data_IF_442052450373
#
_entry.id   IF_442052450373
#
_cell.length_a   1.000
_cell.length_b   1.000
_cell.length_c   1.000
_cell.angle_alpha   90.00
_cell.angle_beta   90.00
_cell.angle_gamma   90.00
#
_symmetry.space_group_name_H-M   'P 1'
#
loop_
_entity.id
_entity.type
_entity.pdbx_description
1 polymer ?
#
# COMPACT_ATOMS: atom_id res chain seq x y z
N UNK A 1 -42.11 72.44 -74.76
CA UNK A 1 -42.68 70.96 -75.59
C UNK A 1 -42.67 70.02 -74.81
N UNK A 2 -44.03 70.20 -73.74
CA UNK A 2 -45.41 69.71 -73.77
C UNK A 2 -45.43 68.56 -72.72
N UNK A 3 -45.51 68.49 -71.98
CA UNK A 3 -46.54 67.00 -70.57
C UNK A 3 -47.56 66.52 -71.06
N UNK A 4 -48.52 65.50 -70.85
CA UNK A 4 -48.91 65.04 -69.53
C UNK A 4 -48.78 63.60 -68.89
N UNK A 5 -48.69 63.64 -67.62
CA UNK A 5 -50.11 63.00 -66.98
C UNK A 5 -50.53 61.69 -67.56
N UNK A 6 -50.94 61.08 -66.96
CA UNK A 6 -51.57 60.57 -65.47
C UNK A 6 -51.81 59.40 -65.09
N UNK A 7 -52.13 59.04 -63.63
CA UNK A 7 -52.93 57.48 -62.51
C UNK A 7 -52.45 56.98 -63.06
N UNK A 8 -52.20 55.49 -62.08
CA UNK A 8 -53.30 55.04 -60.73
C UNK A 8 -52.47 54.32 -59.97
N UNK A 9 -52.38 54.11 -58.63
CA UNK A 9 -52.64 53.61 -57.42
C UNK A 9 -52.35 51.84 -57.52
N UNK A 10 -51.83 50.88 -57.15
CA UNK A 10 -52.25 49.70 -55.92
C UNK A 10 -51.03 49.63 -54.94
N UNK A 11 -51.52 49.72 -53.65
CA UNK A 11 -50.81 49.00 -52.57
C UNK A 11 -50.73 47.58 -52.51
N UNK A 12 -49.63 46.83 -51.75
CA UNK A 12 -49.66 45.94 -51.03
C UNK A 12 -48.32 45.37 -51.21
N UNK A 13 -47.53 45.69 -50.28
CA UNK A 13 -46.83 44.36 -49.37
C UNK A 13 -45.99 43.25 -49.69
N UNK A 14 -44.72 42.93 -49.30
CA UNK A 14 -43.97 42.06 -49.43
C UNK A 14 -42.67 42.39 -48.84
N UNK A 15 -42.31 42.24 -47.35
CA UNK A 15 -41.31 42.51 -46.69
C UNK A 15 -40.22 41.53 -47.49
N UNK A 16 -38.80 42.53 -47.33
CA UNK A 16 -37.80 41.51 -47.73
C UNK A 16 -36.94 41.05 -46.26
N UNK A 17 -38.44 40.13 -46.15
CA UNK A 17 -37.48 38.69 -44.95
C UNK A 17 -37.22 38.06 -45.40
N UNK A 18 -35.91 38.06 -46.17
CA UNK A 18 -34.41 37.09 -45.95
C UNK A 18 -34.24 36.78 -44.61
N UNK A 19 -34.86 36.06 -43.81
CA UNK A 19 -34.53 35.40 -42.80
C UNK A 19 -33.87 34.62 -43.29
N UNK A 20 -32.54 34.82 -43.31
CA UNK A 20 -31.90 33.91 -42.85
C UNK A 20 -32.14 33.41 -41.47
N UNK A 21 -32.23 32.34 -41.59
CA UNK A 21 -32.77 31.17 -40.38
C UNK A 21 -30.87 31.17 -40.01
N UNK A 22 -30.26 32.18 -39.33
CA UNK A 22 -29.23 31.83 -38.54
C UNK A 22 -30.11 31.56 -37.24
N UNK A 23 -30.05 30.36 -37.47
CA UNK A 23 -29.86 28.73 -36.89
C UNK A 23 -28.65 29.47 -35.98
N UNK A 24 -28.10 30.35 -35.32
CA UNK A 24 -26.81 30.28 -34.37
C UNK A 24 -27.43 28.49 -33.41
N UNK A 25 -26.56 27.57 -34.37
CA UNK A 25 -26.16 26.71 -33.86
C UNK A 25 -24.93 27.10 -32.52
N UNK A 26 -25.86 27.70 -31.54
CA UNK A 26 -25.41 28.05 -30.17
C UNK A 26 -24.92 26.13 -30.20
N UNK A 27 -23.50 25.99 -30.33
CA UNK A 27 -22.85 24.65 -30.18
C UNK A 27 -21.50 25.65 -29.66
N UNK A 28 -20.76 24.33 -29.87
CA UNK A 28 -19.24 24.24 -29.14
C UNK A 28 -18.50 24.13 -30.22
N UNK A 29 -16.96 24.45 -31.31
CA UNK A 29 -16.21 23.98 -31.74
C UNK A 29 -15.00 23.46 -31.04
N UNK A 30 -14.68 22.12 -30.98
CA UNK A 30 -13.58 21.49 -30.38
C UNK A 30 -12.82 20.60 -31.69
N UNK A 31 -11.79 21.00 -31.73
CA UNK A 31 -10.70 20.12 -32.44
C UNK A 31 -11.37 19.90 -34.61
N UNK A 32 -12.06 21.02 -34.52
CA UNK A 32 -12.53 21.13 -35.92
C UNK A 32 -13.89 20.49 -36.23
N UNK A 33 -14.15 20.14 -35.35
CA UNK A 33 -16.19 19.44 -35.26
C UNK A 33 -17.14 20.62 -34.20
N UNK A 34 -17.88 20.09 -34.32
CA UNK A 34 -19.23 20.99 -34.08
C UNK A 34 -20.03 19.98 -32.69
N UNK A 35 -19.49 20.95 -31.30
CA UNK A 35 -20.59 19.66 -30.57
C UNK A 35 -21.89 20.84 -30.17
N UNK A 36 -23.27 20.03 -30.06
CA UNK A 36 -24.50 20.23 -29.47
C UNK A 36 -24.56 21.07 -28.39
N UNK A 37 -24.87 21.98 -28.17
CA UNK A 37 -25.33 22.76 -26.55
C UNK A 37 -26.00 21.37 -25.75
N UNK A 38 -25.36 21.45 -24.36
CA UNK A 38 -25.19 20.48 -23.08
C UNK A 38 -24.76 19.27 -23.28
N UNK A 39 -24.09 19.01 -24.39
CA UNK A 39 -23.33 17.43 -25.29
C UNK A 39 -22.20 17.55 -23.90
N UNK A 40 -21.55 15.92 -23.33
CA UNK A 40 -20.76 15.43 -23.05
C UNK A 40 -20.12 14.57 -23.60
N UNK A 41 -19.02 14.91 -23.89
CA UNK A 41 -17.78 14.09 -24.92
C UNK A 41 -16.56 13.60 -24.16
N UNK A 42 -15.69 12.73 -24.43
CA UNK A 42 -14.50 12.52 -24.39
C UNK A 42 -14.19 12.14 -25.63
N UNK A 43 -12.90 12.87 -26.13
CA UNK A 43 -12.14 12.81 -26.36
C UNK A 43 -11.12 11.90 -26.84
N UNK A 44 -10.27 11.80 -25.38
CA UNK A 44 -9.26 10.72 -25.14
C UNK A 44 -9.77 9.90 -23.82
N UNK A 45 -9.75 8.68 -23.51
CA UNK A 45 -9.82 8.28 -21.80
C UNK A 45 -9.83 9.14 -20.90
N UNK A 46 -8.83 9.89 -20.71
CA UNK A 46 -8.53 10.67 -19.90
C UNK A 46 -8.92 12.34 -19.88
N UNK A 47 -9.79 12.63 -20.84
CA UNK A 47 -10.21 13.68 -21.23
C UNK A 47 -11.58 14.15 -21.12
N UNK A 48 -12.24 14.79 -20.43
CA UNK A 48 -13.50 15.13 -20.12
C UNK A 48 -14.38 16.46 -20.59
N UNK A 49 -14.86 16.23 -21.57
CA UNK A 49 -15.37 17.84 -22.33
C UNK A 49 -16.93 17.98 -22.32
N UNK A 50 -17.49 19.02 -22.30
CA UNK A 50 -19.23 19.40 -22.16
C UNK A 50 -19.20 20.81 -22.93
N UNK A 51 -20.19 20.79 -23.64
CA UNK A 51 -20.67 22.10 -24.40
C UNK A 51 -21.49 22.65 -23.59
N UNK A 52 -21.36 23.84 -23.15
CA UNK A 52 -22.39 24.46 -22.09
C UNK A 52 -23.54 24.35 -22.60
N UNK A 53 -24.83 25.03 -22.10
CA UNK A 53 -25.93 24.66 -22.98
C UNK A 53 -26.30 25.88 -22.68
N UNK A 54 -25.51 27.10 -23.12
CA UNK A 54 -26.12 28.50 -23.90
C UNK A 54 -25.00 28.07 -25.34
N UNK A 55 -24.16 27.52 -25.56
CA UNK A 55 -23.10 27.48 -26.34
C UNK A 55 -21.80 28.20 -25.84
N UNK A 56 -21.00 28.26 -27.01
CA UNK A 56 -19.74 29.17 -26.85
C UNK A 56 -18.28 28.25 -26.68
N UNK A 57 -17.48 28.28 -25.58
CA UNK A 57 -16.26 27.44 -25.69
C UNK A 57 -16.57 25.91 -24.95
N UNK A 58 -15.60 25.09 -25.47
CA UNK A 58 -15.67 23.91 -24.87
C UNK A 58 -15.27 24.17 -23.38
N UNK A 59 -15.55 23.49 -22.02
CA UNK A 59 -14.83 23.07 -21.27
C UNK A 59 -14.53 21.93 -20.87
N UNK A 60 -13.16 21.75 -20.78
CA UNK A 60 -12.51 20.09 -20.54
C UNK A 60 -11.64 19.92 -19.58
N UNK A 61 -11.94 19.05 -18.35
CA UNK A 61 -11.04 18.72 -17.36
C UNK A 61 -10.38 17.39 -17.93
N UNK A 62 -9.40 17.61 -17.59
CA UNK A 62 -8.06 16.12 -17.85
C UNK A 62 -8.11 16.02 -16.25
N UNK A 63 -8.04 14.37 -16.46
CA UNK A 63 -7.92 13.23 -15.26
C UNK A 63 -5.94 13.09 -14.98
N UNK A 64 -5.88 13.55 -13.99
CA UNK A 64 -4.39 13.24 -13.74
C UNK A 64 -4.31 11.54 -13.17
N UNK A 65 -3.32 10.60 -13.52
CA UNK A 65 -3.20 9.41 -12.57
C UNK A 65 -2.18 9.23 -11.92
N UNK A 66 -2.40 8.53 -10.94
CA UNK A 66 -1.98 8.70 -9.63
C UNK A 66 -1.73 7.11 -9.39
N UNK A 67 0.03 6.27 -9.47
CA UNK A 67 0.13 5.31 -10.01
C UNK A 67 0.19 4.78 -8.46
N UNK A 68 -0.37 3.40 -8.58
CA UNK A 68 -0.27 2.81 -7.19
C UNK A 68 1.21 2.04 -6.94
N UNK A 69 1.19 1.99 -5.33
CA UNK A 69 2.71 2.26 -4.32
C UNK A 69 2.55 0.94 -4.45
N UNK A 70 3.62 0.40 -4.66
CA UNK A 70 4.38 -1.47 -4.93
C UNK A 70 4.55 -1.53 -5.89
N UNK A 71 3.82 -0.77 -6.69
CA UNK A 71 3.41 -1.82 -8.19
C UNK A 71 5.02 -2.29 -8.50
N UNK A 72 4.85 -3.93 -9.18
CA UNK A 72 5.59 -4.22 -10.15
C UNK A 72 5.15 -4.05 -11.13
N UNK A 73 4.49 -3.93 -12.10
CA UNK A 73 3.74 -3.97 -13.11
C UNK A 73 2.51 -3.12 -13.63
N UNK A 74 2.07 -2.72 -14.09
CA UNK A 74 0.41 -1.66 -14.84
C UNK A 74 0.51 -2.52 -15.79
N UNK A 75 -1.19 -2.14 -16.31
CA UNK A 75 -1.46 -2.60 -17.49
C UNK A 75 -1.25 -1.83 -18.48
N UNK A 76 -0.88 -2.43 -20.10
CA UNK A 76 -0.62 -1.66 -20.90
C UNK A 76 -1.96 -1.80 -21.71
N UNK A 77 -2.86 -0.67 -21.62
CA UNK A 77 -3.67 -0.45 -22.07
C UNK A 77 -4.08 1.30 -22.56
N UNK A 78 -4.39 1.08 -23.80
CA UNK A 78 -5.29 3.12 -24.63
C UNK A 78 -6.30 3.22 -24.19
N UNK A 79 -7.37 2.01 -23.48
CA UNK A 79 -9.01 2.03 -23.33
C UNK A 79 -9.36 3.02 -22.16
N UNK A 80 -8.69 2.76 -21.01
CA UNK A 80 -8.86 3.44 -19.97
C UNK A 80 -7.97 4.52 -19.75
N UNK A 81 -8.53 5.46 -19.06
CA UNK A 81 -7.11 6.87 -18.51
C UNK A 81 -6.34 5.91 -17.90
N UNK A 82 -6.77 5.38 -17.00
CA UNK A 82 -4.91 5.24 -15.85
C UNK A 82 -4.99 3.81 -16.40
N UNK A 83 -3.65 3.28 -16.10
CA UNK A 83 -3.49 2.09 -15.80
C UNK A 83 -3.69 1.50 -14.55
N UNK A 84 -4.24 0.50 -14.22
CA UNK A 84 -4.25 -0.18 -13.10
C UNK A 84 -2.75 -1.08 -13.00
N UNK A 85 -2.55 -1.49 -11.08
CA UNK A 85 -1.87 -2.47 -11.16
C UNK A 85 -1.90 -3.65 -11.43
N UNK A 86 -1.47 -4.58 -12.08
CA UNK A 86 -1.37 -5.98 -12.35
C UNK A 86 -0.68 -7.24 -11.36
N UNK A 87 0.45 -6.29 -10.42
CA UNK A 87 1.31 -7.53 -9.84
C UNK A 87 1.50 -6.43 -8.71
N UNK A 88 1.69 -6.48 -7.40
CA UNK A 88 2.13 -5.89 -6.53
C UNK A 88 3.87 -7.06 -5.77
N UNK A 89 4.22 -6.43 -5.26
CA UNK A 89 5.66 -6.50 -4.50
C UNK A 89 6.73 -6.06 -4.45
N UNK A 90 7.52 -6.88 -3.43
CA UNK A 90 8.82 -5.72 -2.90
C UNK A 90 10.37 -5.62 -3.85
N UNK A 91 10.65 -4.70 -3.43
CA UNK A 91 11.75 -4.37 -4.25
C UNK A 91 12.94 -4.08 -2.90
N UNK A 92 13.74 -4.74 -3.44
CA UNK A 92 14.89 -4.97 -2.00
C UNK A 92 15.97 -4.12 -2.24
N UNK A 93 16.99 -3.36 -1.75
CA UNK A 93 18.20 -2.29 -1.77
C UNK A 93 19.16 -2.68 -3.16
N UNK A 94 19.42 -4.30 -3.23
CA UNK A 94 19.91 -4.72 -4.22
C UNK A 94 19.39 -5.12 -5.64
N UNK A 95 18.69 -4.33 -5.28
CA UNK A 95 17.37 -4.48 -6.84
C UNK A 95 16.67 -5.81 -6.81
N UNK A 96 16.62 -6.65 -6.30
CA UNK A 96 16.09 -8.40 -5.93
C UNK A 96 14.54 -7.67 -6.25
N UNK A 97 13.52 -8.64 -6.83
CA UNK A 97 12.14 -8.03 -6.76
C UNK A 97 11.67 -9.47 -6.26
N UNK A 98 10.41 -8.98 -5.42
CA UNK A 98 10.16 -10.25 -4.53
C UNK A 98 8.53 -10.54 -4.88
N UNK A 99 7.70 -11.48 -5.36
CA UNK A 99 6.44 -11.34 -5.09
C UNK A 99 5.31 -11.56 -3.75
N UNK A 100 4.82 -10.81 -3.78
CA UNK A 100 3.63 -10.61 -3.04
C UNK A 100 3.36 -11.88 -1.40
N UNK A 101 3.70 -11.99 -0.73
CA UNK A 101 4.01 -13.41 0.39
C UNK A 101 5.12 -14.23 0.51
N UNK A 102 6.14 -13.61 -0.48
CA UNK A 102 7.39 -14.40 -0.96
C UNK A 102 7.93 -14.72 0.09
N UNK A 103 8.63 -15.59 0.73
CA UNK A 103 9.23 -15.68 1.92
C UNK A 103 10.99 -15.38 1.28
N UNK A 104 11.57 -13.83 2.19
CA UNK A 104 13.13 -13.50 1.72
C UNK A 104 14.12 -14.29 2.34
N UNK A 105 14.04 -14.47 3.64
CA UNK A 105 14.66 -15.38 4.65
C UNK A 105 13.92 -15.58 5.91
N UNK A 106 14.63 -16.89 5.92
CA UNK A 106 13.99 -18.18 6.64
C UNK A 106 15.29 -18.52 7.29
N UNK A 107 15.60 -18.24 8.58
CA UNK A 107 16.47 -18.42 9.29
C UNK A 107 15.47 -18.91 11.05
N UNK A 108 16.41 -19.56 11.69
CA UNK A 108 15.79 -19.65 13.06
C UNK A 108 15.27 -18.59 13.54
N UNK A 109 16.14 -17.77 14.23
CA UNK A 109 15.04 -16.74 15.04
C UNK A 109 14.62 -15.73 13.60
N UNK A 110 14.95 -15.12 12.32
CA UNK A 110 14.35 -14.25 11.48
C UNK A 110 13.65 -15.11 9.99
N UNK A 111 12.38 -14.18 10.53
CA UNK A 111 11.66 -14.69 9.15
C UNK A 111 11.29 -13.47 8.56
N UNK A 112 11.82 -13.31 7.16
CA UNK A 112 11.68 -11.76 6.33
C UNK A 112 10.57 -12.37 5.33
N UNK A 113 9.56 -11.78 4.81
CA UNK A 113 8.75 -12.17 3.61
C UNK A 113 8.07 -10.71 3.43
N UNK A 114 7.66 -10.77 1.98
CA UNK A 114 7.21 -9.24 1.22
C UNK A 114 5.22 -9.56 1.59
N UNK A 115 4.98 -8.34 1.89
CA UNK A 115 3.55 -8.22 2.23
C UNK A 115 2.82 -8.34 1.20
N UNK A 116 1.81 -8.88 1.63
CA UNK A 116 0.46 -9.30 0.62
C UNK A 116 0.12 -7.43 -0.48
N UNK A 117 0.41 -6.60 0.01
CA UNK A 117 0.24 -5.06 -1.01
C UNK A 117 1.21 -4.95 -1.40
N UNK A 118 2.79 -5.96 -1.20
CA UNK A 118 3.70 -5.03 -1.93
C UNK A 118 4.75 -3.84 -0.55
N UNK A 119 5.26 -3.53 -0.90
CA UNK A 119 6.57 -2.63 -0.33
C UNK A 119 7.82 -2.91 0.12
N UNK A 120 7.96 -2.53 1.41
CA UNK A 120 9.48 -2.90 2.22
C UNK A 120 8.83 -4.15 2.64
N UNK A 121 10.15 -5.13 3.00
CA UNK A 121 9.97 -6.59 3.28
C UNK A 121 9.48 -6.48 4.94
N UNK A 122 8.89 -7.61 5.56
CA UNK A 122 8.43 -7.17 6.79
C UNK A 122 9.56 -8.42 7.26
N UNK A 123 10.03 -8.39 8.54
CA UNK A 123 11.05 -9.05 9.01
C UNK A 123 10.14 -9.53 10.57
N UNK A 124 9.81 -10.51 11.30
CA UNK A 124 9.73 -11.60 12.07
C UNK A 124 10.73 -11.62 13.12
N UNK A 125 11.39 -10.86 13.87
CA UNK A 125 12.68 -11.53 14.55
C UNK A 125 12.54 -11.64 16.18
N UNK A 126 12.43 -12.99 16.53
CA UNK A 126 12.22 -13.54 17.46
C UNK A 126 14.10 -13.08 18.66
N UNK A 127 13.49 -12.40 19.99
CA UNK A 127 14.92 -12.72 20.51
C UNK A 127 14.72 -13.84 21.81
N UNK A 128 15.53 -14.58 21.93
CA UNK A 128 15.70 -15.71 22.86
C UNK A 128 15.48 -15.16 25.00
N UNK A 129 14.47 -15.64 25.24
CA UNK A 129 14.68 -15.47 26.76
C UNK A 129 16.32 -15.98 27.28
N UNK A 130 16.55 -15.49 28.49
CA UNK A 130 17.52 -16.12 29.43
C UNK A 130 17.68 -17.33 29.65
N UNK A 131 18.34 -18.40 29.60
CA UNK A 131 17.90 -19.80 29.70
C UNK A 131 17.95 -19.94 31.54
N UNK A 132 16.99 -20.83 31.62
CA UNK A 132 16.78 -21.23 33.02
C UNK A 132 17.46 -22.21 34.12
N UNK A 133 18.97 -22.70 32.82
CA UNK A 133 19.48 -23.38 33.37
C UNK A 133 21.03 -22.90 32.59
N UNK A 134 22.59 -23.76 33.38
CA UNK A 134 23.64 -23.54 33.30
C UNK A 134 23.77 -24.49 32.09
N UNK A 135 23.61 -25.08 31.46
CA UNK A 135 24.09 -26.19 30.43
C UNK A 135 22.70 -26.46 29.15
N UNK A 136 22.69 -24.93 29.11
CA UNK A 136 21.92 -24.63 27.56
C UNK A 136 22.52 -25.38 26.30
N UNK A 137 21.62 -25.52 25.19
CA UNK A 137 21.98 -26.42 24.33
C UNK A 137 21.67 -25.32 23.04
N UNK A 138 22.14 -25.25 21.87
CA UNK A 138 21.64 -24.72 21.02
C UNK A 138 21.19 -25.91 19.77
N UNK A 139 19.90 -25.82 19.30
CA UNK A 139 19.58 -27.17 18.17
C UNK A 139 19.50 -25.84 17.03
N UNK A 140 20.53 -27.38 16.03
CA UNK A 140 20.05 -26.51 14.18
C UNK A 140 18.64 -26.24 14.05
N UNK A 141 18.25 -25.40 13.22
CA UNK A 141 17.29 -24.66 13.03
C UNK A 141 16.13 -24.19 13.58
N UNK A 142 16.41 -24.26 15.19
CA UNK A 142 15.62 -23.82 16.14
C UNK A 142 16.36 -22.56 17.06
N UNK A 143 15.53 -21.43 17.34
CA UNK A 143 16.07 -19.96 17.44
C UNK A 143 16.34 -19.78 18.68
N UNK A 144 15.65 -20.52 19.79
CA UNK A 144 16.56 -20.21 21.42
C UNK A 144 17.11 -21.43 21.82
N UNK A 145 18.12 -21.77 22.89
CA UNK A 145 19.10 -22.69 23.11
C UNK A 145 17.80 -23.59 24.21
N UNK A 146 17.80 -24.75 24.46
CA UNK A 146 17.04 -25.84 25.26
C UNK A 146 17.48 -25.67 26.34
N UNK A 147 16.91 -26.30 27.40
CA UNK A 147 17.80 -26.93 28.59
C UNK A 147 17.15 -27.91 28.67
N UNK A 148 18.37 -29.32 28.36
CA UNK A 148 18.22 -30.98 28.39
C UNK A 148 17.44 -31.56 29.59
N UNK A 149 18.31 -30.78 30.29
CA UNK A 149 17.83 -31.19 31.95
C UNK A 149 16.85 -30.85 32.53
N UNK A 150 16.18 -29.71 31.73
CA UNK A 150 15.33 -28.84 32.58
C UNK A 150 15.93 -27.41 33.68
N UNK A 151 15.29 -26.81 33.99
CA UNK A 151 15.94 -25.74 35.13
C UNK A 151 16.88 -26.37 36.00
N UNK A 152 17.90 -25.79 36.53
CA UNK A 152 18.95 -25.67 37.49
C UNK A 152 20.39 -24.92 37.27
N UNK A 153 20.95 -25.32 38.34
CA UNK A 153 21.89 -24.74 39.06
C UNK A 153 23.12 -24.94 39.10
N UNK A 154 24.35 -24.10 39.28
CA UNK A 154 25.68 -24.77 39.21
C UNK A 154 26.51 -24.22 40.47
N UNK A 155 26.62 -25.49 41.24
CA UNK A 155 27.54 -25.14 42.63
C UNK A 155 28.75 -26.48 42.54
N UNK A 156 30.05 -25.29 42.39
CA UNK A 156 30.89 -25.90 41.92
C UNK A 156 31.14 -26.69 40.53
N UNK A 157 31.50 -28.03 40.85
CA UNK A 157 31.00 -28.86 39.28
C UNK A 157 29.62 -29.84 39.34
N UNK A 158 28.85 -29.30 40.76
CA UNK A 158 27.49 -30.22 40.62
C UNK A 158 26.65 -29.29 39.63
N UNK A 159 26.15 -29.89 39.08
CA UNK A 159 24.85 -29.37 38.47
C UNK A 159 23.14 -29.66 39.42
N UNK A 160 23.02 -28.73 39.90
CA UNK A 160 21.55 -29.53 40.79
C UNK A 160 20.33 -28.71 39.99
N UNK A 161 19.65 -29.43 40.16
CA UNK A 161 17.88 -29.16 39.37
C UNK A 161 17.16 -28.45 40.13
N UNK A 162 16.40 -27.60 39.55
CA UNK A 162 15.46 -26.49 40.62
C UNK A 162 14.87 -27.23 41.90
N UNK A 163 14.59 -26.49 42.76
CA UNK A 163 13.81 -27.33 43.99
C UNK A 163 14.67 -28.47 44.68
N UNK A 164 15.96 -28.78 44.40
CA UNK A 164 16.72 -29.49 45.07
C UNK A 164 18.22 -29.00 46.00
N UNK A 165 18.69 -29.52 47.01
CA UNK A 165 19.27 -29.20 48.41
C UNK A 165 20.18 -30.03 48.16
N UNK A 166 21.50 -29.82 48.46
CA UNK A 166 22.28 -30.77 48.78
C UNK A 166 23.82 -29.51 50.01
N UNK A 167 24.64 -30.65 50.72
CA UNK A 167 25.33 -29.96 51.66
C UNK A 167 26.82 -30.39 50.74
N UNK A 168 27.40 -28.92 50.76
CA UNK A 168 28.81 -28.50 50.42
C UNK A 168 29.65 -27.86 51.30
N UNK A 169 30.99 -28.56 51.68
CA UNK A 169 31.48 -27.87 52.84
C UNK A 169 31.23 -27.38 54.21
N UNK A 170 29.89 -28.01 54.38
CA UNK A 170 29.31 -27.81 55.95
C UNK A 170 28.29 -26.75 55.50
N UNK A 171 28.04 -26.00 54.20
CA UNK A 171 27.12 -25.57 54.08
C UNK A 171 25.86 -26.03 52.89
N UNK A 172 24.44 -25.70 53.26
CA UNK A 172 23.41 -26.36 52.30
C UNK A 172 22.53 -25.31 51.67
N UNK A 173 23.02 -25.77 50.02
CA UNK A 173 23.02 -25.10 49.24
C UNK A 173 21.76 -25.97 48.51
N UNK A 174 20.79 -24.80 48.25
CA UNK A 174 19.47 -25.18 47.30
C UNK A 174 19.57 -24.42 46.04
N UNK A 175 18.96 -24.88 44.72
CA UNK A 175 18.32 -24.53 43.25
C UNK A 175 17.31 -23.88 43.81
N UNK A 176 16.54 -22.56 43.28
CA UNK A 176 15.52 -22.05 43.08
C UNK A 176 15.53 -21.24 41.74
N UNK A 177 13.94 -20.99 41.64
CA UNK A 177 13.54 -20.36 40.52
C UNK A 177 13.06 -19.59 41.22
N UNK A 178 13.48 -17.97 40.39
CA UNK A 178 13.49 -16.87 40.59
C UNK A 178 12.97 -15.82 39.94
N UNK A 179 11.91 -14.94 39.61
CA UNK A 179 11.39 -14.13 38.82
C UNK A 179 12.00 -12.68 38.71
N UNK A 180 12.90 -11.93 37.67
CA UNK A 180 13.86 -11.08 37.91
C UNK A 180 12.43 -9.71 37.51
N UNK A 181 12.78 -8.54 37.77
CA UNK A 181 12.09 -7.39 37.73
C UNK A 181 11.15 -7.28 36.46
N UNK A 182 11.68 -8.10 35.31
CA UNK A 182 11.40 -7.73 33.78
C UNK A 182 10.80 -8.99 33.89
N UNK A 183 10.56 -9.78 34.96
CA UNK A 183 9.73 -10.87 34.93
C UNK A 183 10.17 -12.15 34.04
N UNK A 184 11.54 -12.29 33.68
CA UNK A 184 11.97 -13.57 33.26
C UNK A 184 12.33 -13.82 34.39
N UNK A 185 12.12 -15.44 34.19
CA UNK A 185 12.41 -17.31 34.99
C UNK A 185 13.72 -17.29 35.38
N UNK A 186 14.88 -17.44 36.18
CA UNK A 186 16.27 -17.77 36.28
C UNK A 186 16.13 -18.66 37.44
N UNK A 187 17.49 -19.20 37.39
CA UNK A 187 17.55 -20.53 38.61
C UNK A 187 18.93 -19.84 39.12
N UNK A 188 18.69 -19.81 40.49
CA UNK A 188 20.08 -19.80 41.12
C UNK A 188 20.39 -20.19 42.36
N UNK A 189 21.92 -20.48 42.68
CA UNK A 189 22.08 -21.61 43.54
C UNK A 189 22.44 -20.93 44.84
N UNK A 190 21.84 -20.83 46.38
CA UNK A 190 21.95 -20.11 47.29
C UNK A 190 22.41 -21.25 48.31
N UNK A 191 23.47 -20.75 48.92
CA UNK A 191 24.72 -21.64 50.05
C UNK A 191 24.44 -20.99 51.07
N UNK A 192 23.93 -21.07 52.35
CA UNK A 192 23.69 -21.08 53.63
C UNK A 192 24.43 -21.88 54.38
N UNK A 193 25.75 -21.39 55.49
CA UNK A 193 25.70 -22.32 56.60
C UNK A 193 25.24 -22.15 57.68
N UNK A 194 25.06 -23.13 58.59
CA UNK A 194 24.22 -23.02 59.54
C UNK A 194 25.13 -22.43 61.14
#
# INVERSE_FOLDING_TARGET
>A
MLLPTFCLLISSWGSLDGASVSFSQRGCEFEGRIYLTGTKFSPTPCMSCHCPKDGGIVNCAVEDCMPDQHCLTFTNTTAECCPTCVQFGCRHTDGVIFQQGEVIRNEACVRCYCPLGGGNPVCDVTSCPMSQCVDPVNISGVCCPVCPNGPNCQIGLLTLPVDQSVIVDGATCSCESLVDLDGQKRSLARCNKD
#
